data_IF_553447198984
#
_entry.id   IF_553447198984
#
_cell.length_a   1.000
_cell.length_b   1.000
_cell.length_c   1.000
_cell.angle_alpha   90.00
_cell.angle_beta   90.00
_cell.angle_gamma   90.00
#
_symmetry.space_group_name_H-M   'P 1'
#
loop_
_entity.id
_entity.type
_entity.pdbx_description
1 polymer ?
#
# COMPACT_ATOMS: atom_id res chain seq x y z
N UNK A 1 -9.59 -6.08 -5.98
CA UNK A 1 -9.71 -4.45 -4.96
C UNK A 1 -8.38 -4.26 -4.92
N UNK A 2 -7.80 -2.97 -5.25
CA UNK A 2 -6.59 -2.24 -5.18
C UNK A 2 -6.22 -1.47 -3.74
N UNK A 3 -5.53 -2.51 -2.83
CA UNK A 3 -5.39 -2.60 -1.76
C UNK A 3 -3.31 -0.82 -2.13
N UNK A 4 -4.24 -0.23 -1.29
CA UNK A 4 -2.74 1.26 -1.93
C UNK A 4 -2.03 1.30 -0.67
N UNK A 5 -0.94 1.30 -0.77
CA UNK A 5 0.09 1.33 0.49
C UNK A 5 0.43 2.84 0.58
N UNK A 6 0.61 3.03 1.62
CA UNK A 6 1.15 4.34 2.73
C UNK A 6 1.97 5.15 1.41
N UNK A 7 2.81 4.83 1.27
CA UNK A 7 3.85 5.41 -0.20
C UNK A 7 2.98 6.16 -1.08
N UNK A 8 2.32 5.10 -1.55
CA UNK A 8 1.31 5.74 -2.98
C UNK A 8 0.08 7.36 -2.70
N UNK A 9 -0.59 7.22 -1.26
CA UNK A 9 -1.04 7.61 0.04
C UNK A 9 -0.37 9.35 -0.27
N UNK A 10 1.23 9.09 0.56
CA UNK A 10 2.09 10.11 0.44
C UNK A 10 2.33 10.80 -0.64
N UNK A 11 2.20 10.14 -2.04
CA UNK A 11 2.12 11.14 -3.00
C UNK A 11 1.47 11.66 -3.52
N UNK A 12 0.00 11.00 -3.29
CA UNK A 12 -1.31 11.74 -3.72
C UNK A 12 -1.54 12.86 -2.57
N UNK A 13 -0.65 12.38 -1.80
CA UNK A 13 -1.16 13.24 -0.06
C UNK A 13 -0.42 14.34 -0.50
N UNK A 14 0.39 14.73 -1.47
CA UNK A 14 2.26 15.77 -2.02
C UNK A 14 1.25 16.39 -3.22
N UNK A 15 0.66 15.65 -4.04
CA UNK A 15 -0.15 16.17 -5.65
C UNK A 15 1.60 15.99 -6.34
N UNK A 16 2.56 14.76 -6.21
CA UNK A 16 3.76 14.89 -7.10
C UNK A 16 3.64 15.10 -8.27
N UNK A 17 2.93 14.22 -8.78
CA UNK A 17 2.53 14.37 -10.19
C UNK A 17 3.16 13.15 -10.79
N UNK A 18 3.82 12.02 -10.11
CA UNK A 18 4.20 11.15 -10.43
C UNK A 18 3.32 10.34 -10.61
N UNK A 19 4.35 8.80 -11.55
CA UNK A 19 2.90 7.86 -12.11
C UNK A 19 1.99 7.05 -11.21
N UNK A 20 2.60 6.92 -9.84
CA UNK A 20 1.60 6.65 -8.75
C UNK A 20 0.34 7.60 -8.09
N UNK A 21 0.99 8.96 -7.75
CA UNK A 21 -0.13 9.74 -8.02
C UNK A 21 -1.18 10.10 -8.97
N UNK A 22 -0.94 10.04 -10.00
CA UNK A 22 -1.81 10.19 -11.72
C UNK A 22 -3.10 8.91 -11.21
N UNK A 23 -1.86 7.92 -11.03
CA UNK A 23 -2.76 6.61 -11.11
C UNK A 23 -3.80 6.32 -10.13
N UNK A 24 -3.36 6.62 -8.68
CA UNK A 24 -4.47 6.73 -7.38
C UNK A 24 -5.45 8.04 -7.51
N UNK A 25 -5.24 8.94 -8.47
CA UNK A 25 -6.03 9.92 -8.79
C UNK A 25 -7.51 9.72 -9.89
N UNK A 26 -6.76 8.78 -10.83
CA UNK A 26 -7.72 7.79 -11.85
C UNK A 26 -8.33 7.61 -10.68
N UNK A 27 -7.99 6.38 -10.33
CA UNK A 27 -9.07 5.42 -9.22
C UNK A 27 -9.68 5.63 -8.64
N UNK A 28 -9.33 6.62 -8.06
CA UNK A 28 -10.37 7.94 -7.03
C UNK A 28 -11.66 8.69 -8.05
N UNK A 29 -11.43 8.72 -8.99
CA UNK A 29 -12.25 9.29 -10.17
C UNK A 29 -13.02 8.33 -10.45
N UNK A 30 -12.40 7.40 -10.95
CA UNK A 30 -13.37 6.07 -11.28
C UNK A 30 -14.13 4.95 -10.64
N UNK A 31 -14.34 5.88 -9.68
CA UNK A 31 -14.74 4.67 -8.58
C UNK A 31 -14.75 3.02 -8.55
N UNK A 32 -13.13 3.31 -9.02
CA UNK A 32 -12.46 2.10 -8.77
C UNK A 32 -12.27 1.14 -7.38
N UNK A 33 -12.12 -0.11 -7.17
CA UNK A 33 -12.55 -0.98 -6.02
C UNK A 33 -11.28 -0.43 -5.19
N UNK A 34 -10.82 0.74 -5.06
CA UNK A 34 -10.06 0.89 -4.00
C UNK A 34 -10.25 0.51 -2.34
N UNK A 35 -8.76 0.23 -1.82
CA UNK A 35 -9.14 -0.30 -0.73
C UNK A 35 -8.25 0.05 0.50
N UNK A 36 -8.21 -0.25 2.17
CA UNK A 36 -7.04 0.38 2.65
C UNK A 36 -6.53 -0.57 4.03
N UNK A 37 -5.87 -0.74 4.39
CA UNK A 37 -6.10 -1.78 5.90
C UNK A 37 -5.42 -0.73 6.94
N UNK A 38 -5.30 -1.23 8.39
CA UNK A 38 -5.32 -0.88 9.61
C UNK A 38 -3.74 -0.33 9.40
N UNK A 39 -2.97 -1.08 9.05
CA UNK A 39 -1.33 -0.66 9.47
C UNK A 39 -1.36 0.77 8.18
N UNK A 40 -1.72 0.78 7.01
CA UNK A 40 -1.86 1.85 6.50
C UNK A 40 -2.39 2.83 6.65
N UNK A 41 -3.51 2.67 7.39
CA UNK A 41 -4.49 3.97 8.02
C UNK A 41 -3.41 4.55 9.37
N UNK A 42 -2.79 3.76 9.70
CA UNK A 42 -1.65 4.31 10.99
C UNK A 42 -0.82 4.95 10.48
N UNK A 43 -0.06 4.17 9.86
CA UNK A 43 0.97 5.33 9.02
C UNK A 43 0.37 6.45 8.12
N UNK A 44 -0.10 6.35 7.54
CA UNK A 44 -0.53 7.89 6.70
C UNK A 44 -1.02 9.06 7.67
N UNK A 45 -2.25 8.69 8.62
CA UNK A 45 -2.20 9.55 9.86
C UNK A 45 -1.19 9.86 10.71
N UNK A 46 -0.40 8.88 11.04
CA UNK A 46 0.95 9.05 11.73
C UNK A 46 1.56 9.95 10.96
N UNK A 47 1.73 9.70 10.00
CA UNK A 47 2.66 11.16 8.80
C UNK A 47 2.06 12.32 8.51
N UNK A 48 0.92 12.30 9.19
CA UNK A 48 0.34 13.85 8.90
C UNK A 48 1.00 15.32 9.57
N UNK A 49 1.24 16.12 9.23
CA UNK A 49 2.50 17.07 10.02
C UNK A 49 1.30 18.20 10.24
N UNK A 50 0.21 18.13 10.27
CA UNK A 50 -0.85 18.88 11.60
C UNK A 50 -1.98 18.21 11.78
N UNK A 51 -2.67 18.40 12.88
CA UNK A 51 -4.12 17.55 13.40
C UNK A 51 -5.10 17.53 12.41
N UNK A 52 -5.26 18.73 11.90
CA UNK A 52 -5.81 19.67 10.92
C UNK A 52 -5.84 18.72 9.21
N UNK A 53 -4.64 18.39 8.65
CA UNK A 53 -4.35 17.88 7.90
C UNK A 53 -4.49 15.68 8.43
N UNK A 54 -4.35 15.23 9.24
CA UNK A 54 -4.59 14.11 9.97
C UNK A 54 -6.27 13.83 9.51
N UNK A 55 -6.82 14.98 10.16
CA UNK A 55 -8.13 14.97 10.11
C UNK A 55 -9.05 14.89 8.40
N UNK A 56 -8.60 15.82 7.58
CA UNK A 56 -9.05 15.46 6.50
C UNK A 56 -8.35 13.77 5.75
N UNK A 57 -6.89 13.41 6.32
CA UNK A 57 -6.58 12.05 5.69
C UNK A 57 -7.44 11.14 6.00
N UNK A 58 -7.90 11.02 7.50
CA UNK A 58 -8.66 10.04 8.05
C UNK A 58 -10.27 9.84 7.12
N UNK A 59 -10.78 11.29 6.82
CA UNK A 59 -11.79 11.40 6.12
C UNK A 59 -12.06 10.50 4.65
N UNK A 60 -10.88 11.32 4.46
CA UNK A 60 -10.65 10.51 2.82
C UNK A 60 -10.50 9.24 3.19
N UNK A 61 -9.75 8.59 3.91
CA UNK A 61 -9.88 7.14 3.72
C UNK A 61 -10.24 6.16 4.52
N UNK A 62 -11.47 6.95 5.54
CA UNK A 62 -12.69 6.68 5.72
C UNK A 62 -13.65 6.28 4.46
N UNK A 63 -13.68 6.61 2.77
CA UNK A 63 -14.32 6.50 2.09
C UNK A 63 -14.04 5.48 1.82
N UNK A 64 -12.76 4.49 1.57
CA UNK A 64 -12.65 3.27 0.77
C UNK A 64 -12.59 1.91 1.76
N UNK A 65 -13.01 1.13 0.93
CA UNK A 65 -13.24 -0.41 1.90
C UNK A 65 -11.52 -0.37 2.58
N UNK A 66 -12.13 -0.97 3.88
CA UNK A 66 -11.22 -1.69 4.89
C UNK A 66 -10.73 -2.92 4.58
N UNK A 67 -9.99 -3.26 4.19
CA UNK A 67 -9.39 -5.00 4.37
C UNK A 67 -8.90 -5.33 5.70
N UNK A 68 -9.56 -6.11 6.83
CA UNK A 68 -9.39 -5.80 7.80
C UNK A 68 -8.13 -7.22 8.07
N UNK A 69 -6.97 -6.39 8.66
CA UNK A 69 -6.20 -7.18 9.61
C UNK A 69 -6.69 -8.05 10.12
N UNK A 70 -6.00 -9.54 10.06
CA UNK A 70 -6.43 -11.12 10.74
C UNK A 70 -5.80 -10.86 11.51
N UNK A 71 -5.14 -10.91 12.79
CA UNK A 71 -4.02 -10.57 13.81
C UNK A 71 -3.44 -12.04 13.86
N UNK A 72 -4.11 -13.17 14.01
CA UNK A 72 -3.08 -14.28 14.21
C UNK A 72 -2.99 -15.06 12.87
N UNK A 73 -3.43 -15.05 11.36
CA UNK A 73 -3.02 -15.28 10.48
C UNK A 73 -1.65 -14.04 9.67
N UNK A 74 -2.36 -12.94 10.16
CA UNK A 74 -1.15 -11.99 8.86
C UNK A 74 0.22 -11.44 9.87
N UNK A 75 0.06 -11.75 11.01
CA UNK A 75 1.12 -11.39 11.52
C UNK A 75 2.12 -12.70 11.24
N UNK A 76 1.85 -14.18 11.46
CA UNK A 76 2.17 -14.80 10.74
C UNK A 76 3.35 -15.22 9.58
N UNK A 77 2.04 -14.94 8.94
CA UNK A 77 2.30 -14.44 7.48
C UNK A 77 3.61 -13.45 6.96
N UNK A 78 3.35 -12.33 7.68
CA UNK A 78 4.47 -11.25 7.97
C UNK A 78 5.53 -11.40 8.30
N UNK A 79 5.99 -12.10 9.11
CA UNK A 79 6.92 -12.91 9.79
C UNK A 79 7.95 -14.53 9.01
N UNK A 80 6.98 -14.89 8.21
CA UNK A 80 7.09 -15.60 7.42
C UNK A 80 7.92 -15.24 5.83
N UNK A 81 6.87 -14.18 5.91
CA UNK A 81 7.57 -13.40 4.11
C UNK A 81 8.81 -12.17 4.68
N UNK A 82 9.06 -12.42 5.81
CA UNK A 82 10.17 -11.29 6.02
C UNK A 82 11.84 -12.34 6.11
N UNK A 83 11.58 -13.79 6.66
CA UNK A 83 12.44 -14.23 6.77
C UNK A 83 12.47 -15.24 5.65
N UNK A 84 11.65 -15.14 4.47
CA UNK A 84 11.74 -15.75 2.76
C UNK A 84 12.74 -14.88 2.28
N UNK A 85 11.93 -13.37 1.83
CA UNK A 85 12.99 -12.25 2.19
C UNK A 85 14.50 -12.34 2.07
N UNK A 86 14.36 -12.14 3.35
CA UNK A 86 15.90 -12.25 3.88
C UNK A 86 16.98 -13.82 3.53
N UNK A 87 16.08 -14.59 2.91
CA UNK A 87 17.08 -16.21 2.43
C UNK A 87 17.40 -15.76 1.18
N UNK A 88 16.33 -14.99 0.39
CA UNK A 88 16.77 -14.91 -0.93
C UNK A 88 17.66 -13.13 -1.45
N UNK A 89 17.74 -12.96 -0.12
CA UNK A 89 19.34 -11.34 -0.16
C UNK A 89 18.29 -9.87 -0.62
N UNK A 90 16.83 -10.51 -0.40
CA UNK A 90 15.96 -9.18 0.21
C UNK A 90 15.60 -8.50 1.64
N UNK A 91 16.08 -7.61 1.90
CA UNK A 91 15.68 -6.83 2.86
C UNK A 91 14.49 -5.78 2.68
N UNK A 92 13.27 -6.27 3.38
CA UNK A 92 12.33 -5.27 3.36
C UNK A 92 12.75 -4.69 4.21
N UNK A 93 11.84 -3.20 3.94
CA UNK A 93 12.25 -1.52 5.13
C UNK A 93 11.69 -2.09 6.36
N UNK A 94 10.74 -2.78 6.47
CA UNK A 94 9.96 -3.31 7.62
C UNK A 94 9.26 -4.35 7.77
N UNK A 95 8.45 -4.80 8.83
CA UNK A 95 7.40 -6.10 9.14
C UNK A 95 6.19 -5.51 8.79
N UNK A 96 5.72 -4.61 9.16
CA UNK A 96 4.78 -3.37 8.34
C UNK A 96 4.84 -3.36 6.54
N UNK A 97 5.60 -3.32 6.00
CA UNK A 97 5.41 -3.53 4.69
C UNK A 97 5.15 -5.14 4.73
N UNK A 98 5.64 -6.11 5.53
CA UNK A 98 4.95 -7.46 5.24
C UNK A 98 3.76 -7.93 5.69
N UNK A 99 3.44 -6.94 6.73
CA UNK A 99 1.94 -7.38 7.35
C UNK A 99 1.11 -7.01 6.11
N UNK A 100 1.18 -5.71 5.24
CA UNK A 100 0.75 -5.19 4.45
C UNK A 100 0.65 -6.25 2.99
N UNK A 101 1.90 -7.18 2.85
CA UNK A 101 1.75 -7.98 1.74
C UNK A 101 0.81 -9.20 2.29
N UNK A 102 1.13 -9.12 3.62
CA UNK A 102 0.18 -10.48 3.75
C UNK A 102 -1.17 -10.33 4.08
N UNK A 103 -1.84 -8.73 4.21
CA UNK A 103 -3.24 -8.78 3.93
C UNK A 103 -3.56 -8.78 2.83
N UNK A 104 -2.72 -7.98 1.57
CA UNK A 104 -2.69 -8.20 0.18
C UNK A 104 -3.15 -9.61 -0.44
N UNK A 105 -2.21 -10.62 -0.02
CA UNK A 105 -2.19 -11.84 -0.32
C UNK A 105 -3.22 -12.49 0.22
N UNK A 106 -4.22 -12.45 1.67
CA UNK A 106 -4.47 -13.40 1.88
C UNK A 106 -6.56 -12.86 1.36
N UNK A 107 -6.68 -11.45 1.20
CA UNK A 107 -7.50 -11.01 0.49
C UNK A 107 -7.40 -10.83 -1.22
N UNK A 108 -6.25 -11.78 -1.85
CA UNK A 108 -6.51 -11.76 -3.07
C UNK A 108 -6.69 -9.86 -3.94
N UNK A 109 -5.87 -8.99 -2.95
CA UNK A 109 -5.64 -7.69 -3.45
C UNK A 109 -4.75 -7.91 -4.07
N UNK A 110 -4.56 -6.45 -5.03
CA UNK A 110 -3.44 -5.95 -6.24
C UNK A 110 -2.69 -4.88 -5.36
N UNK A 111 -1.66 -4.79 -5.02
CA UNK A 111 -0.74 -3.32 -4.37
C UNK A 111 -0.63 -2.21 -5.20
N UNK A 112 -0.91 -1.32 -5.03
CA UNK A 112 -0.78 -0.06 -5.09
C UNK A 112 0.40 0.98 -4.52
N UNK A 113 1.64 1.11 -4.90
CA UNK A 113 2.68 1.42 -4.21
C UNK A 113 3.64 2.59 -4.93
N UNK A 114 4.70 3.17 -4.10
CA UNK A 114 5.34 4.05 -4.97
C UNK A 114 7.06 3.86 -4.50
N UNK A 115 7.22 2.68 -3.81
CA UNK A 115 8.59 1.95 -3.04
C UNK A 115 8.84 0.91 -4.08
N UNK A 116 10.03 0.78 -4.42
CA UNK A 116 10.40 -0.20 -5.23
C UNK A 116 11.08 -1.39 -4.25
N UNK A 117 11.43 -1.15 -2.82
CA UNK A 117 11.59 -2.54 -2.19
C UNK A 117 10.21 -3.14 -2.15
N UNK A 118 9.23 -2.66 -1.97
CA UNK A 118 7.93 -3.43 -2.03
C UNK A 118 7.08 -3.90 -3.61
N UNK A 119 7.96 -4.07 -4.34
CA UNK A 119 8.44 -4.61 -5.45
C UNK A 119 8.61 -5.73 -5.36
N UNK A 120 9.67 -6.35 -4.42
CA UNK A 120 10.86 -7.03 -4.49
C UNK A 120 9.55 -8.15 -3.68
N UNK A 121 9.27 -7.65 -2.13
CA UNK A 121 8.59 -8.34 -1.47
C UNK A 121 7.02 -8.95 -2.35
N UNK A 122 6.39 -8.23 -3.15
CA UNK A 122 5.07 -8.53 -3.54
C UNK A 122 5.71 -9.69 -4.65
N UNK A 123 6.91 -9.92 -5.07
CA UNK A 123 6.94 -11.05 -5.80
C UNK A 123 7.41 -11.98 -5.21
N UNK A 124 8.19 -11.97 -3.80
CA UNK A 124 8.26 -13.47 -3.00
C UNK A 124 7.16 -13.64 -2.35
N UNK A 125 6.24 -12.61 -1.59
CA UNK A 125 5.10 -13.09 -1.45
C UNK A 125 3.98 -13.38 -2.25
N UNK A 126 3.93 -13.45 -4.13
CA UNK A 126 3.04 -13.37 -4.88
C UNK A 126 1.84 -12.63 -4.71
N UNK A 127 2.17 -11.25 -5.04
CA UNK A 127 0.50 -10.25 -4.72
C UNK A 127 0.94 -9.46 -5.86
N UNK A 128 0.09 -9.45 -6.46
CA UNK A 128 -0.12 -8.74 -7.64
C UNK A 128 0.56 -7.11 -7.56
N UNK A 129 1.28 -6.60 -8.21
CA UNK A 129 1.07 -4.98 -8.25
C UNK A 129 0.72 -4.49 -9.68
N UNK A 130 -0.53 -3.16 -9.47
CA UNK A 130 -0.81 -2.57 -9.83
C UNK A 130 0.30 -1.46 -10.71
N UNK A 131 1.04 -1.50 -11.69
CA UNK A 131 1.88 -0.74 -12.22
C UNK A 131 1.41 0.23 -12.93
N UNK A 132 1.43 1.26 -12.64
CA UNK A 132 1.59 2.46 -13.54
C UNK A 132 1.95 3.30 -14.72
N UNK A 133 1.66 3.19 -15.43
CA UNK A 133 2.39 3.09 -16.77
C UNK A 133 3.40 4.19 -16.77
N UNK A 134 4.74 4.36 -17.51
CA UNK A 134 5.43 5.67 -17.44
C UNK A 134 4.80 6.74 -18.48
N UNK A 135 4.43 7.60 -18.38
CA UNK A 135 4.21 8.81 -19.42
C UNK A 135 5.02 8.13 -20.66
N UNK A 136 4.28 7.67 -21.96
CA UNK A 136 4.98 7.48 -22.81
C UNK A 136 5.74 8.99 -23.92
N UNK A 137 7.10 8.94 -23.54
CA UNK A 137 7.49 10.46 -23.87
C UNK A 137 7.67 10.60 -25.47
N UNK A 138 6.03 11.30 -26.00
CA UNK A 138 5.85 11.21 -27.34
C UNK A 138 6.78 13.32 -27.42
#
# INVERSE_FOLDING_TARGET
MILVDTSAWVEYDRATGSPVDRRLTELIGMDDPIATTEPVVMEVLAGARSDARERDLRRLLGRFALLPLEPAADFATAATLYRRCRRQGVTPRGLIDCLIAAVAWRMSATLLHADQDLDRLARIAGVAVDQPESPTTG
#
